data_IF_344536478061
#
_entry.id   IF_344536478061
#
_cell.length_a   1.000
_cell.length_b   1.000
_cell.length_c   1.000
_cell.angle_alpha   90.00
_cell.angle_beta   90.00
_cell.angle_gamma   90.00
#
_symmetry.space_group_name_H-M   'P 1'
#
loop_
_entity.id
_entity.type
_entity.pdbx_description
1 polymer ?
#
# COMPACT_ATOMS: atom_id res chain seq x y z
N UNK A 1 -6.30 11.69 -11.61
CA UNK A 1 -5.74 13.00 -10.75
C UNK A 1 -5.23 12.00 -9.70
N UNK A 2 -3.46 12.20 -9.47
CA UNK A 2 -3.45 11.54 -8.26
C UNK A 2 -3.53 12.32 -7.26
N UNK A 3 -4.28 11.68 -6.24
CA UNK A 3 -5.03 12.03 -4.96
C UNK A 3 -4.16 12.03 -3.98
N UNK A 4 -2.66 12.50 -4.33
CA UNK A 4 -1.67 12.14 -2.92
C UNK A 4 -1.12 10.53 -2.46
N UNK A 5 -1.90 9.33 -2.66
CA UNK A 5 -1.66 8.06 -2.56
C UNK A 5 -0.89 7.78 -3.11
N UNK A 6 0.37 6.87 -2.43
CA UNK A 6 1.57 6.20 -3.28
C UNK A 6 1.80 4.75 -2.37
N UNK A 7 2.12 3.80 -3.05
CA UNK A 7 2.02 2.55 -2.79
C UNK A 7 3.15 2.40 -1.55
N UNK A 8 2.25 1.52 -0.64
CA UNK A 8 3.44 0.96 0.87
C UNK A 8 3.79 -0.14 0.67
N UNK A 9 4.87 -0.15 1.26
CA UNK A 9 5.49 -1.69 1.07
C UNK A 9 5.50 -2.71 2.01
N UNK A 10 5.49 -3.58 2.25
CA UNK A 10 4.88 -4.82 3.06
C UNK A 10 5.59 -4.57 4.26
N UNK A 11 6.94 -4.58 4.46
CA UNK A 11 7.67 -4.44 6.00
C UNK A 11 7.17 -2.99 6.03
N UNK A 12 6.57 -1.81 6.03
CA UNK A 12 5.93 -0.67 6.53
C UNK A 12 4.76 -1.14 7.47
N UNK A 13 4.56 -0.56 8.85
CA UNK A 13 3.83 -0.34 10.00
C UNK A 13 2.46 0.77 9.56
N UNK A 14 1.26 0.88 9.68
CA UNK A 14 0.40 1.25 10.07
C UNK A 14 -0.24 1.08 10.85
N UNK A 15 -1.04 2.66 11.60
CA UNK A 15 -1.70 2.79 12.85
C UNK A 15 -3.20 3.36 12.39
N UNK A 16 -4.36 2.30 12.78
CA UNK A 16 -5.10 2.33 12.73
C UNK A 16 -5.98 2.53 14.32
N UNK A 17 -6.40 3.97 14.46
CA UNK A 17 -6.73 4.15 16.45
C UNK A 17 -7.56 3.63 16.26
N UNK A 18 -9.06 4.17 15.54
CA UNK A 18 -10.53 3.86 15.69
C UNK A 18 -10.80 2.21 15.20
N UNK A 19 -11.14 1.42 16.31
CA UNK A 19 -11.69 0.06 15.93
C UNK A 19 -12.72 -0.25 15.10
N UNK A 20 -13.81 0.58 15.21
CA UNK A 20 -14.73 0.97 13.83
C UNK A 20 -14.35 1.25 12.74
N UNK A 21 -13.70 1.40 12.16
CA UNK A 21 -12.73 0.99 10.88
C UNK A 21 -11.31 0.27 10.51
N UNK A 22 -11.20 -0.17 11.76
CA UNK A 22 -10.39 -1.69 11.01
C UNK A 22 -11.30 -2.74 10.39
N UNK A 23 -10.91 -3.11 9.65
CA UNK A 23 -11.29 -4.08 8.01
C UNK A 23 -10.94 -5.74 9.04
N UNK A 24 -9.59 -5.61 8.55
CA UNK A 24 -9.25 -7.47 8.95
C UNK A 24 -7.87 -7.52 10.35
N UNK A 25 -7.75 -6.72 10.63
CA UNK A 25 -7.15 -6.65 11.92
C UNK A 25 -7.19 -6.34 13.33
N UNK A 26 -7.29 -6.80 14.46
CA UNK A 26 -8.09 -6.14 15.33
C UNK A 26 -7.31 -5.63 16.36
N UNK A 27 -5.96 -5.83 15.88
CA UNK A 27 -4.97 -4.51 16.60
C UNK A 27 -4.71 -3.27 16.16
N UNK A 28 -4.59 -2.35 16.49
CA UNK A 28 -4.53 -0.56 16.15
C UNK A 28 -3.03 -0.85 14.96
N UNK A 29 -2.07 -1.19 15.32
CA UNK A 29 -0.81 -1.38 14.82
C UNK A 29 -0.28 -2.43 14.14
N UNK A 30 -0.03 -2.70 12.64
CA UNK A 30 0.13 -3.71 11.93
C UNK A 30 1.13 -3.81 10.77
N UNK A 31 1.36 -4.60 10.32
CA UNK A 31 2.62 -4.28 9.28
C UNK A 31 1.74 -4.59 7.64
N UNK A 32 1.73 -3.78 6.79
CA UNK A 32 1.28 -3.91 5.39
C UNK A 32 1.18 -5.59 5.05
N UNK A 33 2.36 -6.43 5.50
CA UNK A 33 2.40 -7.36 5.01
C UNK A 33 1.54 -8.25 5.48
N UNK A 34 1.43 -7.91 7.02
CA UNK A 34 0.43 -8.68 7.43
C UNK A 34 -1.23 -8.55 7.19
N UNK A 35 -1.40 -7.37 6.88
CA UNK A 35 -3.13 -7.30 6.13
C UNK A 35 -2.79 -8.03 4.90
N UNK A 36 -1.89 -7.81 3.86
CA UNK A 36 -2.23 -8.24 2.64
C UNK A 36 -2.07 -9.96 2.93
N UNK A 37 -1.60 -10.67 4.08
CA UNK A 37 -1.68 -12.37 4.14
C UNK A 37 -2.93 -12.41 5.02
N UNK A 38 -3.71 -11.21 5.65
CA UNK A 38 -4.88 -11.93 6.21
C UNK A 38 -5.78 -11.95 5.21
N UNK A 39 -6.06 -10.78 4.09
CA UNK A 39 -6.61 -10.85 3.04
C UNK A 39 -6.69 -11.95 2.36
N UNK A 40 -5.61 -12.27 1.68
CA UNK A 40 -4.99 -13.06 1.14
C UNK A 40 -6.05 -14.56 1.60
N UNK A 41 -5.80 -14.99 3.20
CA UNK A 41 -6.58 -15.77 3.45
C UNK A 41 -8.17 -15.82 3.80
N UNK A 42 -8.78 -14.56 3.88
CA UNK A 42 -10.33 -14.56 3.85
C UNK A 42 -10.42 -14.18 2.95
N UNK A 43 -10.01 -14.10 1.78
CA UNK A 43 -10.62 -14.33 0.52
C UNK A 43 -10.37 -15.63 -0.25
N UNK A 44 -9.67 -17.10 0.61
CA UNK A 44 -9.43 -18.19 -0.18
C UNK A 44 -8.38 -18.24 -1.00
N UNK A 45 -8.04 -17.24 -1.52
CA UNK A 45 -6.85 -17.49 -2.70
C UNK A 45 -6.10 -18.28 -2.57
N UNK A 46 -5.91 -19.36 -3.47
CA UNK A 46 -4.70 -20.27 -3.50
C UNK A 46 -4.28 -20.32 -4.90
N UNK A 47 -3.20 -21.23 -5.08
CA UNK A 47 -2.37 -21.32 -6.31
C UNK A 47 -2.06 -20.29 -6.68
N UNK A 48 -2.53 -19.93 -8.26
CA UNK A 48 -2.26 -19.19 -8.68
C UNK A 48 -3.05 -17.61 -8.73
N UNK A 49 -3.74 -18.34 -7.70
CA UNK A 49 -4.43 -16.92 -6.92
C UNK A 49 -4.07 -15.79 -6.24
N UNK A 50 -2.68 -16.78 -5.79
CA UNK A 50 -1.54 -15.74 -4.47
C UNK A 50 -0.79 -14.93 -5.34
N UNK A 51 -0.98 -14.95 -6.74
CA UNK A 51 -0.08 -13.78 -7.59
C UNK A 51 -0.74 -12.21 -7.61
N UNK A 52 -2.37 -12.18 -7.37
CA UNK A 52 -3.17 -11.14 -6.94
C UNK A 52 -2.03 -10.57 -5.53
N UNK A 53 -1.33 -10.95 -4.54
CA UNK A 53 -1.01 -10.29 -3.52
C UNK A 53 0.78 -10.43 -3.93
N UNK A 54 0.78 -10.56 -4.98
CA UNK A 54 2.66 -10.88 -5.21
C UNK A 54 2.92 -10.03 -6.57
N UNK A 55 3.48 -10.61 -7.26
CA UNK A 55 3.46 -9.75 -8.73
C UNK A 55 2.20 -9.39 -9.58
N UNK A 56 1.26 -9.97 -9.50
CA UNK A 56 0.54 -9.37 -10.20
C UNK A 56 0.16 -10.29 -11.48
N UNK A 57 -1.29 -10.65 -11.73
CA UNK A 57 -1.77 -11.22 -13.13
C UNK A 57 -1.91 -10.41 -14.55
N UNK A 58 -1.31 -11.21 -15.48
CA UNK A 58 -1.78 -10.61 -16.56
C UNK A 58 -3.02 -10.59 -17.17
N UNK A 59 -3.61 -9.19 -17.30
CA UNK A 59 -4.85 -8.55 -17.92
C UNK A 59 -4.88 -7.72 -18.86
N UNK A 60 -6.19 -7.33 -19.23
CA UNK A 60 -6.07 -6.15 -20.12
C UNK A 60 -7.07 -5.40 -19.42
N UNK A 61 -7.00 -3.84 -19.66
CA UNK A 61 -7.76 -2.61 -19.13
C UNK A 61 -8.51 -1.73 -20.56
N UNK A 62 -9.59 -1.73 -20.45
CA UNK A 62 -10.26 -1.02 -21.28
C UNK A 62 -10.65 0.46 -20.27
N UNK A 63 -10.23 1.64 -20.71
CA UNK A 63 -10.56 2.91 -20.72
C UNK A 63 -11.66 3.35 -21.25
N UNK A 64 -12.77 4.25 -20.94
CA UNK A 64 -13.28 5.15 -21.94
C UNK A 64 -12.50 5.95 -23.29
N UNK A 65 -12.86 5.39 -24.36
CA UNK A 65 -12.48 6.17 -25.77
C UNK A 65 -10.89 5.86 -26.12
N UNK A 66 -10.56 4.69 -25.15
CA UNK A 66 -9.15 4.05 -25.59
C UNK A 66 -9.07 2.76 -26.04
N UNK A 67 -8.45 2.28 -26.62
CA UNK A 67 -8.06 0.97 -26.94
C UNK A 67 -7.73 -0.31 -25.50
N UNK A 68 -8.13 -1.52 -25.60
CA UNK A 68 -7.39 -2.55 -24.93
C UNK A 68 -5.83 -2.84 -24.56
N UNK A 69 -5.49 -2.31 -23.46
CA UNK A 69 -4.07 -2.23 -23.17
C UNK A 69 -3.36 -3.56 -22.08
N UNK A 70 -3.16 -4.29 -22.85
CA UNK A 70 -2.28 -5.40 -21.49
C UNK A 70 -1.48 -4.91 -20.72
N UNK A 71 -1.27 -5.83 -19.67
CA UNK A 71 -0.78 -4.92 -18.39
C UNK A 71 -0.96 -6.21 -17.49
N UNK A 72 -0.49 -5.75 -15.91
CA UNK A 72 -0.77 -6.61 -14.60
C UNK A 72 -1.42 -6.16 -13.58
N UNK A 73 -2.06 -6.72 -13.06
CA UNK A 73 -2.78 -5.96 -11.66
C UNK A 73 -2.41 -6.85 -10.55
N UNK A 74 -2.28 -6.38 -9.40
CA UNK A 74 -2.28 -6.75 -8.13
C UNK A 74 -2.99 -5.77 -6.68
N UNK A 75 -3.56 -6.60 -5.44
CA UNK A 75 -4.05 -5.57 -4.30
C UNK A 75 -2.89 -5.03 -3.87
N UNK A 76 -2.45 -4.02 -3.53
CA UNK A 76 -1.97 -3.51 -2.62
C UNK A 76 -2.52 -2.31 -1.77
N UNK A 77 -1.56 -1.68 -0.83
CA UNK A 77 -2.45 -0.75 -0.06
C UNK A 77 -1.65 0.77 -0.39
N UNK A 78 -2.36 1.86 -0.29
CA UNK A 78 -1.59 2.84 -0.43
C UNK A 78 -1.79 4.27 0.32
N UNK A 79 -0.88 4.74 0.14
CA UNK A 79 -0.83 6.15 2.05
C UNK A 79 -1.21 7.21 1.20
N UNK A 80 -1.56 8.27 1.70
CA UNK A 80 -1.53 9.64 1.60
C UNK A 80 -1.05 10.56 2.94
N UNK A 81 -0.40 10.74 2.78
CA UNK A 81 0.43 11.87 3.73
C UNK A 81 -0.72 12.89 4.24
N UNK A 82 -0.75 13.63 5.42
CA UNK A 82 -1.63 14.86 5.59
C UNK A 82 -0.82 15.62 4.99
N UNK A 83 0.22 15.90 4.85
CA UNK A 83 1.46 16.45 4.17
C UNK A 83 2.46 15.89 3.32
N UNK A 84 3.06 16.86 2.73
CA UNK A 84 3.59 16.01 1.50
C UNK A 84 4.94 15.97 2.24
N UNK A 85 5.47 14.86 2.25
CA UNK A 85 6.95 14.57 2.82
C UNK A 85 7.68 15.75 1.95
N UNK A 86 8.46 16.31 2.56
CA UNK A 86 9.43 17.40 2.07
C UNK A 86 10.99 16.48 2.04
N UNK A 87 11.34 16.66 1.25
CA UNK A 87 12.97 16.35 0.43
C UNK A 87 13.91 16.91 1.62
N UNK A 88 13.32 17.86 1.63
CA UNK A 88 14.63 18.84 2.58
C UNK A 88 14.41 18.25 4.12
N UNK A 89 13.40 17.74 4.73
CA UNK A 89 12.88 16.88 5.95
C UNK A 89 14.26 16.42 6.46
N UNK A 90 14.65 15.34 6.05
CA UNK A 90 15.79 14.45 6.03
C UNK A 90 17.62 15.49 6.38
N UNK A 91 17.47 16.29 5.31
CA UNK A 91 18.68 17.22 5.50
C UNK A 91 18.65 18.13 7.09
N UNK A 92 17.62 18.40 6.86
CA UNK A 92 17.10 19.30 7.77
C UNK A 92 17.31 18.19 9.61
N UNK A 93 17.28 17.26 9.50
CA UNK A 93 17.59 17.06 10.80
C UNK A 93 18.80 16.73 10.98
N UNK A 94 19.71 15.99 9.65
CA UNK A 94 20.74 15.68 9.75
C UNK A 94 21.59 16.89 10.19
N UNK A 95 21.72 17.99 8.84
CA UNK A 95 22.21 19.64 10.08
C UNK A 95 22.18 19.84 11.69
N UNK A 96 20.76 19.49 12.52
CA UNK A 96 20.71 19.56 13.82
C UNK A 96 21.17 18.40 14.63
N UNK A 97 21.62 17.36 14.40
CA UNK A 97 22.39 16.43 14.82
C UNK A 97 23.98 16.59 14.35
N UNK A 98 24.40 17.07 13.41
CA UNK A 98 26.36 17.79 13.88
C UNK A 98 25.90 19.16 14.33
N UNK A 99 25.18 19.65 14.66
CA UNK A 99 25.45 20.72 15.69
C UNK A 99 25.47 20.47 17.14
N UNK A 100 25.43 19.46 17.87
CA UNK A 100 25.22 18.92 19.08
C UNK A 100 26.16 17.81 19.55
#
# INVERSE_FOLDING_TARGET
MNNGFERIEADNVLCVNTNTQRLLINHSTFQVGEFINRMQAQVGATGEQIKWFSEGIDCKVLRPGANWKQGKVRVTLEFCPDEPESPLEDIRQQLKEDDS
#
